data_IF_006893241342
#
_entry.id   IF_006893241342
#
_cell.length_a   1.000
_cell.length_b   1.000
_cell.length_c   1.000
_cell.angle_alpha   90.00
_cell.angle_beta   90.00
_cell.angle_gamma   90.00
#
_symmetry.space_group_name_H-M   'P 1'
#
loop_
_entity.id
_entity.type
_entity.pdbx_description
1 polymer ?
#
# COMPACT_ATOMS: atom_id res chain seq x y z
N UNK A 1 4.99 -19.55 -6.05
CA UNK A 1 5.42 -18.47 -7.22
C UNK A 1 4.11 -17.44 -6.66
N UNK A 2 3.22 -17.38 -6.27
CA UNK A 2 1.87 -16.60 -5.80
C UNK A 2 2.48 -16.17 -4.16
N UNK A 3 3.09 -16.58 -3.63
CA UNK A 3 3.69 -16.09 -2.59
C UNK A 3 4.46 -14.86 -2.26
N UNK A 4 5.39 -14.73 -3.27
CA UNK A 4 6.60 -13.90 -4.13
C UNK A 4 5.61 -12.71 -4.71
N UNK A 5 4.51 -12.58 -5.27
CA UNK A 5 3.74 -11.85 -5.84
C UNK A 5 3.05 -11.04 -5.10
N UNK A 6 2.16 -11.92 -3.94
CA UNK A 6 1.95 -11.43 -2.56
C UNK A 6 2.45 -10.59 -2.01
N UNK A 7 3.61 -11.13 -1.94
CA UNK A 7 4.91 -10.24 -1.03
C UNK A 7 5.40 -8.86 -1.38
N UNK A 8 5.37 -8.95 -3.07
CA UNK A 8 5.55 -7.73 -4.02
C UNK A 8 4.56 -6.45 -3.68
N UNK A 9 3.37 -7.21 -4.32
CA UNK A 9 2.20 -6.11 -3.77
C UNK A 9 2.41 -5.64 -2.29
N UNK A 10 2.70 -6.56 -1.25
CA UNK A 10 2.65 -6.06 -0.26
C UNK A 10 3.69 -5.36 0.67
N UNK A 11 4.66 -4.96 -0.23
CA UNK A 11 6.12 -4.11 -0.53
C UNK A 11 5.79 -3.07 -0.86
N UNK A 12 5.02 -3.22 -2.19
CA UNK A 12 4.55 -1.81 -3.06
C UNK A 12 3.74 -0.84 -2.31
N UNK A 13 2.29 -1.78 -1.57
CA UNK A 13 1.48 -0.87 -1.06
C UNK A 13 2.09 -0.26 0.51
N UNK A 14 2.87 -0.58 1.05
CA UNK A 14 3.49 -0.37 1.94
C UNK A 14 4.91 0.92 1.72
N UNK A 15 5.29 0.88 0.56
CA UNK A 15 6.12 2.02 0.17
C UNK A 15 5.09 3.20 0.04
N UNK A 16 4.53 2.89 -0.89
CA UNK A 16 3.20 3.83 -1.23
C UNK A 16 2.61 4.73 -0.25
N UNK A 17 2.39 4.04 0.61
CA UNK A 17 1.20 4.46 2.16
C UNK A 17 2.31 5.26 2.41
N UNK A 18 3.92 4.83 3.21
CA UNK A 18 4.87 5.40 3.68
C UNK A 18 5.67 6.32 2.52
N UNK A 19 5.26 6.95 1.99
CA UNK A 19 5.79 7.73 0.69
C UNK A 19 4.50 9.14 1.13
N UNK A 20 3.47 8.33 1.26
CA UNK A 20 1.97 9.16 0.97
C UNK A 20 2.28 10.21 2.12
N UNK A 21 2.46 9.50 3.31
CA UNK A 21 2.43 9.52 5.11
C UNK A 21 3.54 10.57 5.52
N UNK A 22 4.70 10.33 4.62
CA UNK A 22 5.87 11.46 4.75
C UNK A 22 5.62 12.51 4.16
N UNK A 23 5.01 12.43 2.93
CA UNK A 23 4.53 13.53 2.08
C UNK A 23 3.68 14.59 3.10
N UNK A 24 2.74 13.64 3.48
CA UNK A 24 1.99 14.79 4.19
C UNK A 24 2.29 15.26 5.83
N UNK A 25 3.24 14.70 6.08
CA UNK A 25 3.91 15.05 7.22
C UNK A 25 5.06 16.30 6.79
N UNK A 26 5.50 16.27 5.91
CA UNK A 26 6.48 17.37 5.11
C UNK A 26 5.94 18.63 5.07
N UNK A 27 4.69 18.44 4.15
CA UNK A 27 4.31 19.63 3.95
C UNK A 27 2.79 20.21 4.42
N UNK A 28 2.69 19.48 5.59
CA UNK A 28 1.65 19.58 6.69
C UNK A 28 0.02 19.78 6.27
N UNK A 29 -0.32 20.06 5.02
CA UNK A 29 -1.74 19.89 4.22
C UNK A 29 -2.16 19.11 3.15
N UNK A 30 -2.98 17.63 3.77
CA UNK A 30 -3.10 16.80 3.30
C UNK A 30 -4.38 16.86 1.75
N UNK A 31 -3.50 17.40 0.97
CA UNK A 31 -3.96 17.33 -0.13
C UNK A 31 -5.25 16.22 -0.84
N UNK A 32 -6.22 16.32 -1.12
CA UNK A 32 -6.93 15.56 -1.98
C UNK A 32 -6.50 14.05 -2.81
N UNK A 33 -5.41 14.27 -3.58
CA UNK A 33 -4.11 13.56 -4.13
C UNK A 33 -3.69 12.91 -3.14
N UNK A 34 -3.04 13.32 -1.80
CA UNK A 34 -2.32 12.30 -0.79
C UNK A 34 -3.42 11.16 -0.29
N UNK A 35 -4.69 11.93 -0.13
CA UNK A 35 -5.81 11.01 0.82
C UNK A 35 -6.08 9.65 0.06
N UNK A 36 -5.78 10.17 -1.59
CA UNK A 36 -6.34 8.82 -2.56
C UNK A 36 -5.00 8.22 -2.96
N UNK A 37 -3.53 8.78 -2.39
CA UNK A 37 -2.35 7.48 -2.31
C UNK A 37 -2.23 7.14 -1.60
N UNK A 38 -3.12 7.18 -0.43
CA UNK A 38 -2.68 6.83 0.91
C UNK A 38 -4.27 5.35 0.98
N UNK A 39 -5.71 6.02 0.88
CA UNK A 39 -6.12 4.74 0.68
C UNK A 39 -5.81 3.88 -0.21
N UNK A 40 -5.26 4.20 -1.47
CA UNK A 40 -5.42 3.33 -2.62
C UNK A 40 -4.07 2.62 -2.20
N UNK A 41 -2.83 3.11 -1.48
CA UNK A 41 -1.66 2.28 -0.86
C UNK A 41 -1.94 1.04 0.06
N UNK A 42 -3.21 1.61 0.56
CA UNK A 42 -3.50 0.89 1.90
C UNK A 42 -4.60 -0.38 1.14
N UNK A 43 -5.32 0.24 0.11
CA UNK A 43 -6.15 -0.98 -0.42
C UNK A 43 -5.37 -2.20 -1.48
N UNK A 44 -4.66 -1.63 -2.13
CA UNK A 44 -3.09 -2.54 -2.41
C UNK A 44 -2.82 -3.64 -1.44
N UNK A 45 -2.16 -2.73 0.11
CA UNK A 45 -1.27 -3.37 1.05
C UNK A 45 -2.34 -4.69 1.01
N UNK A 46 -4.13 -4.37 1.59
CA UNK A 46 -4.64 -5.04 1.64
C UNK A 46 -5.30 -6.44 0.79
N UNK A 47 -5.42 -5.93 -0.36
CA UNK A 47 -5.40 -6.77 -1.16
C UNK A 47 -4.35 -8.08 -1.51
N UNK A 48 -2.87 -7.20 -1.47
CA UNK A 48 -1.98 -7.88 -1.69
C UNK A 48 -1.65 -9.11 -0.56
N UNK A 49 -2.19 -8.83 0.25
CA UNK A 49 -2.36 -9.81 1.76
C UNK A 49 -3.43 -10.44 1.63
N UNK A 50 -4.74 -10.66 1.03
CA UNK A 50 -5.69 -11.49 1.03
C UNK A 50 -5.32 -12.30 -0.26
N UNK A 51 -4.75 -11.88 -1.08
CA UNK A 51 -4.00 -12.68 -2.31
C UNK A 51 -2.67 -13.82 -1.74
N UNK A 52 -2.10 -13.26 -0.99
CA UNK A 52 -0.65 -13.97 -0.07
C UNK A 52 -1.29 -14.89 0.15
N UNK A 53 -2.54 -14.84 1.59
CA UNK A 53 -2.95 -15.93 2.39
C UNK A 53 -4.22 -17.17 1.65
N UNK A 54 -4.29 -16.52 0.64
CA UNK A 54 -4.97 -17.46 -0.36
C UNK A 54 -4.32 -18.39 -1.07
N UNK A 55 -2.93 -17.83 -1.66
CA UNK A 55 -2.24 -18.72 -2.29
C UNK A 55 -1.13 -19.45 -1.42
N UNK A 56 -1.26 -19.63 -0.33
CA UNK A 56 -0.56 -20.14 1.10
C UNK A 56 -1.59 -21.34 1.07
N UNK A 57 -3.01 -22.11 0.69
CA UNK A 57 -3.84 -23.30 0.41
C UNK A 57 -3.01 -24.17 -0.05
#
# INVERSE_FOLDING_TARGET
MFFYLGLGMQLVGFASVGLCLFAGLTKGDYGKLELIQLIGGSLVFYVGTFFKNKGSK
#
